data_IF_586493758658
#
_entry.id   IF_586493758658
#
_cell.length_a   1.000
_cell.length_b   1.000
_cell.length_c   1.000
_cell.angle_alpha   90.00
_cell.angle_beta   90.00
_cell.angle_gamma   90.00
#
_symmetry.space_group_name_H-M   'P 1'
#
loop_
_entity.id
_entity.type
_entity.pdbx_description
1 polymer ?
#
# COMPACT_ATOMS: atom_id res chain seq x y z
N UNK A 1 -41.45 -16.42 54.88
CA UNK A 1 -40.96 -17.22 56.34
C UNK A 1 -40.66 -18.72 55.47
N UNK A 2 -39.70 -19.24 55.79
CA UNK A 2 -39.32 -20.77 55.41
C UNK A 2 -39.57 -21.49 54.39
N UNK A 3 -38.85 -21.86 53.19
CA UNK A 3 -37.87 -22.57 53.02
C UNK A 3 -38.64 -24.37 53.10
N UNK A 4 -37.65 -24.75 51.69
CA UNK A 4 -37.33 -26.51 51.64
C UNK A 4 -36.65 -26.32 50.22
N UNK A 5 -35.53 -26.73 51.62
CA UNK A 5 -34.59 -28.07 50.69
C UNK A 5 -35.13 -28.97 49.74
N UNK A 6 -34.03 -29.94 49.44
CA UNK A 6 -32.62 -30.57 49.26
C UNK A 6 -32.73 -31.14 48.04
N UNK A 7 -31.29 -31.41 47.47
CA UNK A 7 -30.51 -32.63 47.08
C UNK A 7 -30.47 -32.75 45.42
N UNK A 8 -29.50 -32.92 45.20
CA UNK A 8 -28.18 -34.40 45.75
C UNK A 8 -26.72 -34.12 45.01
N UNK A 9 -25.91 -34.70 45.63
CA UNK A 9 -24.17 -35.11 44.81
C UNK A 9 -23.89 -35.75 44.03
N UNK A 10 -22.59 -35.26 43.27
CA UNK A 10 -21.50 -35.61 43.41
C UNK A 10 -21.14 -37.50 41.90
N UNK A 11 -20.32 -37.03 41.46
CA UNK A 11 -18.58 -37.84 41.20
C UNK A 11 -18.82 -38.64 39.49
N UNK A 12 -18.18 -38.10 39.11
CA UNK A 12 -16.67 -39.27 38.64
C UNK A 12 -16.59 -40.31 37.77
N UNK A 13 -16.34 -40.58 36.68
CA UNK A 13 -15.52 -41.91 35.96
C UNK A 13 -15.31 -41.07 34.65
N UNK A 14 -14.37 -41.68 34.00
CA UNK A 14 -12.87 -42.19 33.98
C UNK A 14 -13.12 -43.35 33.08
N UNK A 15 -12.28 -43.21 32.31
CA UNK A 15 -11.79 -44.50 31.57
C UNK A 15 -11.61 -44.51 29.54
N UNK A 16 -10.09 -44.17 29.62
CA UNK A 16 -8.87 -45.16 28.56
C UNK A 16 -9.27 -44.83 27.15
N UNK A 17 -7.95 -44.66 26.87
CA UNK A 17 -7.86 -45.36 25.61
C UNK A 17 -8.04 -45.72 24.21
N UNK A 18 -7.78 -44.75 22.87
CA UNK A 18 -7.16 -45.81 21.76
C UNK A 18 -6.44 -44.85 21.02
N UNK A 19 -4.75 -45.26 20.65
CA UNK A 19 -3.86 -44.74 19.79
C UNK A 19 -4.01 -45.42 18.10
N UNK A 20 -4.30 -44.41 17.50
CA UNK A 20 -4.21 -44.59 15.91
C UNK A 20 -3.23 -43.37 15.58
N UNK A 21 -1.86 -43.86 15.63
CA UNK A 21 -1.07 -42.92 14.40
C UNK A 21 -1.16 -42.91 12.95
N UNK A 22 -1.45 -41.55 12.52
CA UNK A 22 -1.65 -41.11 11.17
C UNK A 22 -0.65 -40.00 10.84
N UNK A 23 -0.10 -39.58 9.48
CA UNK A 23 0.84 -38.91 9.22
C UNK A 23 0.44 -37.45 8.85
N UNK A 24 1.34 -36.48 8.79
CA UNK A 24 1.57 -35.15 8.51
C UNK A 24 0.63 -35.03 7.51
N UNK A 25 -0.12 -33.60 6.99
CA UNK A 25 -0.84 -33.03 6.09
C UNK A 25 -0.82 -31.27 6.62
N UNK A 26 -0.40 -30.78 6.40
CA UNK A 26 -0.74 -29.17 7.34
C UNK A 26 -1.51 -28.33 5.58
N UNK A 27 -2.49 -28.16 6.79
CA UNK A 27 -3.49 -27.36 5.21
C UNK A 27 -2.56 -25.53 5.23
N UNK A 28 -2.47 -25.06 3.89
CA UNK A 28 -2.49 -23.79 3.65
C UNK A 28 -3.27 -22.89 4.22
N UNK A 29 -2.88 -22.10 5.08
CA UNK A 29 -3.59 -21.27 5.31
C UNK A 29 -3.79 -20.22 4.12
N UNK A 30 -5.10 -20.10 3.82
CA UNK A 30 -5.19 -19.14 2.49
C UNK A 30 -6.22 -18.06 3.36
N UNK A 31 -6.12 -16.57 2.72
CA UNK A 31 -7.14 -15.66 2.61
C UNK A 31 -7.16 -15.13 3.62
N UNK A 32 -6.21 -14.00 4.44
CA UNK A 32 -7.16 -12.61 4.65
C UNK A 32 -7.67 -12.24 3.63
N UNK A 33 -9.26 -12.69 3.44
CA UNK A 33 -10.19 -11.23 3.65
C UNK A 33 -9.92 -10.08 3.79
N UNK A 34 -9.79 -8.71 3.45
CA UNK A 34 -10.10 -7.62 4.21
C UNK A 34 -10.84 -7.11 3.79
N UNK A 35 -12.14 -7.06 3.36
CA UNK A 35 -13.08 -6.08 2.76
C UNK A 35 -14.53 -6.20 4.21
N UNK A 36 -14.18 -4.59 4.77
CA UNK A 36 -15.62 -4.18 5.01
C UNK A 36 -14.71 -2.40 5.88
N UNK A 37 -14.37 -1.72 4.97
CA UNK A 37 -15.62 -0.36 5.69
C UNK A 37 -15.20 0.60 4.22
N UNK A 38 -16.59 1.12 3.93
CA UNK A 38 -17.15 1.97 3.24
C UNK A 38 -17.01 1.99 1.68
N UNK A 39 -18.42 1.17 1.49
CA UNK A 39 -19.10 2.01 0.11
C UNK A 39 -18.83 2.68 -0.36
N UNK A 40 -18.13 3.41 -1.01
CA UNK A 40 -18.92 4.20 -1.89
C UNK A 40 -18.27 4.26 -3.70
N UNK A 41 -18.64 4.19 -4.63
CA UNK A 41 -18.64 4.63 -6.24
C UNK A 41 -17.48 4.30 -6.88
N UNK A 42 -17.70 3.81 -7.81
CA UNK A 42 -17.08 3.07 -9.29
C UNK A 42 -16.27 4.47 -9.32
N UNK A 43 -14.68 4.23 -9.77
CA UNK A 43 -14.30 4.74 -10.79
C UNK A 43 -12.97 3.66 -11.00
N UNK A 44 -12.94 3.59 -12.27
CA UNK A 44 -11.78 2.85 -12.82
C UNK A 44 -10.35 3.22 -12.62
N UNK A 45 -9.54 3.25 -11.96
CA UNK A 45 -8.21 3.65 -11.74
C UNK A 45 -7.56 2.19 -12.51
N UNK A 46 -7.51 2.02 -13.79
CA UNK A 46 -6.68 1.13 -14.04
C UNK A 46 -5.33 1.51 -14.92
N UNK A 47 -4.12 1.70 -13.73
CA UNK A 47 -3.26 1.83 -14.24
C UNK A 47 -2.33 0.88 -13.75
N UNK A 48 -2.67 -0.34 -14.32
CA UNK A 48 -2.05 -1.49 -13.54
C UNK A 48 -0.45 -1.14 -14.06
N UNK A 49 0.70 -1.43 -13.42
CA UNK A 49 2.01 -2.05 -13.78
C UNK A 49 1.35 -2.90 -15.06
N UNK A 50 1.60 -2.86 -16.27
CA UNK A 50 1.29 -3.84 -17.75
C UNK A 50 1.88 -5.39 -17.07
N UNK A 51 0.96 -5.80 -17.40
CA UNK A 51 1.01 -7.52 -16.43
C UNK A 51 2.83 -7.99 -16.70
N UNK A 52 3.71 -7.73 -16.92
CA UNK A 52 4.83 -7.88 -16.65
C UNK A 52 4.62 -8.49 -15.13
N UNK A 53 5.02 -10.13 -15.07
CA UNK A 53 5.13 -10.72 -14.05
C UNK A 53 7.06 -10.11 -13.38
N UNK A 54 6.25 -9.29 -12.34
CA UNK A 54 7.46 -8.53 -11.64
C UNK A 54 8.35 -9.97 -10.57
N UNK A 55 9.87 -10.40 -11.03
CA UNK A 55 10.39 -10.81 -10.51
C UNK A 55 10.94 -10.20 -9.03
N UNK A 56 10.87 -10.56 -7.93
CA UNK A 56 11.11 -10.52 -6.96
C UNK A 56 11.83 -11.11 -6.29
N UNK A 57 13.70 -10.71 -5.92
CA UNK A 57 14.35 -11.80 -5.05
C UNK A 57 13.72 -12.34 -3.70
N UNK A 58 13.85 -11.61 -3.31
CA UNK A 58 13.01 -12.11 -1.58
C UNK A 58 11.58 -11.62 -1.32
N UNK A 59 11.19 -11.89 -0.30
CA UNK A 59 9.63 -11.99 0.28
C UNK A 59 9.74 -10.00 0.76
N UNK A 60 10.71 -9.79 1.19
CA UNK A 60 11.20 -8.11 1.63
C UNK A 60 11.01 -7.26 0.79
N UNK A 61 11.54 -7.98 -0.62
CA UNK A 61 11.64 -6.67 -1.83
C UNK A 61 9.66 -7.10 -2.31
N UNK A 62 9.46 -7.90 -2.52
CA UNK A 62 8.00 -8.10 -3.00
C UNK A 62 6.97 -6.98 -2.00
N UNK A 63 7.51 -7.48 -0.49
CA UNK A 63 6.78 -6.52 0.80
C UNK A 63 6.85 -4.96 0.35
N UNK A 64 7.93 -4.59 -0.06
CA UNK A 64 8.48 -3.20 0.00
C UNK A 64 7.68 -2.85 -1.13
N UNK A 65 7.73 -3.27 -2.26
CA UNK A 65 7.50 -3.04 -3.32
C UNK A 65 5.39 -3.07 -3.61
N UNK A 66 4.83 -3.98 -3.24
CA UNK A 66 3.28 -3.61 -2.49
C UNK A 66 3.49 -2.58 -1.85
N UNK A 67 4.25 -1.87 -0.78
CA UNK A 67 3.97 -0.58 0.07
C UNK A 67 4.12 0.52 -1.02
N UNK A 68 5.29 0.46 -1.53
CA UNK A 68 5.57 1.66 -2.65
C UNK A 68 4.04 1.61 -3.59
N UNK A 69 3.85 0.80 -4.47
CA UNK A 69 2.53 1.17 -4.92
C UNK A 69 1.56 1.25 -4.34
N UNK A 70 1.37 0.82 -2.96
CA UNK A 70 -0.37 1.50 -2.34
C UNK A 70 0.00 2.57 -2.02
N UNK A 71 0.91 3.13 -1.63
CA UNK A 71 1.27 4.71 -1.26
C UNK A 71 1.24 5.56 -2.48
N UNK A 72 1.39 5.03 -3.99
CA UNK A 72 1.85 5.91 -5.36
C UNK A 72 -0.04 5.76 -5.75
N UNK A 73 -0.62 4.97 -5.02
CA UNK A 73 -1.84 4.80 -5.41
C UNK A 73 -3.09 5.90 -4.20
N UNK A 74 -2.58 5.50 -3.18
CA UNK A 74 -3.37 6.60 -2.04
C UNK A 74 -2.62 8.07 -2.50
N UNK A 75 -1.79 8.06 -2.68
CA UNK A 75 -1.12 9.64 -3.28
C UNK A 75 -1.69 10.09 -4.49
N UNK A 76 -3.20 9.34 -5.39
CA UNK A 76 -3.97 10.30 -6.52
C UNK A 76 -4.89 10.23 -5.90
N UNK A 77 -5.21 9.43 -5.05
CA UNK A 77 -6.85 9.14 -4.83
C UNK A 77 -7.78 10.79 -4.80
N UNK A 78 -8.49 11.21 -5.59
CA UNK A 78 -9.22 12.58 -5.43
C UNK A 78 -9.71 13.02 -4.29
N UNK A 79 -9.88 14.26 -3.91
CA UNK A 79 -9.99 15.02 -2.37
C UNK A 79 -11.10 15.43 -3.47
N UNK A 80 -12.32 15.21 -2.11
CA UNK A 80 -13.73 15.94 -2.52
C UNK A 80 -13.75 17.44 -3.03
N UNK A 81 -14.18 17.99 -3.89
CA UNK A 81 -13.93 19.97 -4.04
C UNK A 81 -14.68 20.54 -2.75
N UNK A 82 -15.60 19.88 -1.75
CA UNK A 82 -16.14 20.39 -0.72
C UNK A 82 -15.46 19.93 0.93
N UNK A 83 -14.32 19.45 0.96
CA UNK A 83 -13.50 18.52 2.08
C UNK A 83 -12.75 19.58 2.97
N UNK A 84 -13.08 19.59 3.90
CA UNK A 84 -12.10 20.59 4.91
C UNK A 84 -10.91 19.95 4.44
N UNK A 85 -9.85 21.02 4.65
CA UNK A 85 -8.60 21.35 4.43
C UNK A 85 -7.54 20.28 5.79
N UNK A 86 -8.63 20.11 6.67
CA UNK A 86 -8.70 18.91 7.46
C UNK A 86 -9.28 17.41 7.45
N UNK A 87 -9.61 17.14 6.43
CA UNK A 87 -9.94 16.07 5.87
C UNK A 87 -9.15 14.91 6.06
N UNK A 88 -9.20 13.30 6.55
CA UNK A 88 -8.65 12.55 6.59
C UNK A 88 -8.54 12.01 5.16
N UNK A 89 -8.68 12.13 3.95
CA UNK A 89 -8.50 12.28 2.56
C UNK A 89 -7.47 13.00 2.55
N UNK A 90 -6.91 14.19 2.60
CA UNK A 90 -6.22 15.15 2.04
C UNK A 90 -4.74 14.50 3.38
N UNK A 91 -5.17 14.44 4.62
CA UNK A 91 -4.18 14.10 5.52
C UNK A 91 -3.82 12.26 4.95
N UNK A 92 -4.11 11.63 4.23
CA UNK A 92 -3.66 10.31 3.97
C UNK A 92 -2.66 10.61 2.81
N UNK A 93 -3.17 11.45 1.73
CA UNK A 93 -2.54 12.16 0.90
C UNK A 93 -1.40 12.11 0.97
N UNK A 94 -1.26 13.67 1.95
CA UNK A 94 -0.32 14.66 2.40
C UNK A 94 0.99 13.31 2.97
N UNK A 95 0.64 12.68 3.75
CA UNK A 95 1.16 11.42 4.53
C UNK A 95 1.54 10.17 3.31
N UNK A 96 1.32 9.94 2.80
CA UNK A 96 1.27 9.06 1.49
C UNK A 96 2.76 9.92 0.49
N UNK A 97 2.41 11.06 0.28
CA UNK A 97 3.87 11.89 -0.21
C UNK A 97 5.30 12.04 0.38
N UNK A 98 4.78 11.90 1.86
CA UNK A 98 6.22 12.34 2.74
C UNK A 98 6.46 10.69 2.35
N UNK A 99 6.07 10.23 2.48
CA UNK A 99 6.82 8.15 2.71
C UNK A 99 7.23 8.26 1.73
N UNK A 100 6.63 8.50 0.49
CA UNK A 100 7.22 8.25 -0.86
C UNK A 100 8.57 9.35 -1.04
N UNK A 101 8.83 10.81 -0.80
CA UNK A 101 9.62 11.52 -0.37
C UNK A 101 10.55 10.85 -0.06
N UNK A 102 10.71 10.36 1.43
CA UNK A 102 11.53 9.74 2.38
C UNK A 102 11.96 8.59 2.04
N UNK A 103 11.27 7.55 0.85
CA UNK A 103 11.78 6.44 0.38
C UNK A 103 13.10 7.01 -1.02
N UNK A 104 12.53 8.11 -1.97
CA UNK A 104 13.67 8.31 -2.83
C UNK A 104 14.81 9.74 -2.32
N UNK A 105 14.34 10.05 -0.90
CA UNK A 105 15.14 11.12 -0.38
C UNK A 105 17.01 10.05 -0.03
N UNK A 106 16.13 8.78 0.40
CA UNK A 106 17.32 7.83 0.98
C UNK A 106 16.98 6.51 0.38
N UNK A 107 17.36 6.36 -1.09
CA UNK A 107 17.28 5.03 -1.86
C UNK A 107 18.12 4.15 -1.11
N UNK A 108 17.46 2.96 -1.06
CA UNK A 108 18.07 1.70 -0.66
C UNK A 108 18.99 0.92 -2.06
N UNK A 109 19.82 0.25 -2.42
CA UNK A 109 20.52 -0.33 -3.12
C UNK A 109 19.70 -1.26 -4.32
N UNK A 110 18.34 -1.22 -3.40
CA UNK A 110 17.83 -1.88 -4.34
C UNK A 110 16.95 -1.22 -5.16
N UNK A 111 16.47 0.06 -5.03
CA UNK A 111 15.61 0.56 -5.92
C UNK A 111 16.87 1.17 -7.01
N UNK A 112 17.81 1.18 -7.08
CA UNK A 112 18.52 1.66 -8.37
C UNK A 112 19.03 0.05 -8.84
N UNK A 113 19.08 -0.98 -8.50
CA UNK A 113 19.51 -2.35 -8.67
C UNK A 113 18.06 -3.14 -9.57
N UNK A 114 16.72 -3.15 -8.52
CA UNK A 114 15.68 -3.73 -8.47
C UNK A 114 15.28 -3.33 -10.03
N UNK A 115 15.03 -4.58 -11.21
CA UNK A 115 14.11 -4.10 -12.07
C UNK A 115 12.31 -3.84 -11.88
N UNK A 116 12.05 -4.24 -10.78
CA UNK A 116 10.24 -4.17 -10.26
C UNK A 116 10.42 -2.70 -9.45
N UNK A 117 11.29 -2.08 -8.93
CA UNK A 117 11.61 -0.60 -8.39
C UNK A 117 11.42 0.46 -9.12
N UNK A 118 12.49 -0.30 -10.40
CA UNK A 118 12.64 0.93 -11.85
C UNK A 118 11.23 1.19 -12.39
N UNK A 119 10.51 -0.07 -12.91
CA UNK A 119 9.05 -0.17 -13.28
C UNK A 119 8.28 0.75 -12.40
N UNK A 120 8.37 0.40 -11.13
CA UNK A 120 7.22 1.21 -9.64
C UNK A 120 7.66 2.93 -10.01
N UNK A 121 9.17 3.11 -10.07
CA UNK A 121 9.36 4.80 -10.61
C UNK A 121 8.98 5.14 -11.86
N UNK A 122 8.84 4.38 -12.73
CA UNK A 122 8.79 5.01 -14.45
C UNK A 122 6.85 4.96 -14.70
N UNK A 123 6.13 3.87 -13.63
CA UNK A 123 4.90 3.48 -14.29
C UNK A 123 4.02 4.15 -12.62
N UNK A 124 4.36 4.28 -11.43
CA UNK A 124 3.35 4.71 -10.57
C UNK A 124 4.01 5.89 -10.02
N UNK A 125 5.04 6.05 -9.50
CA UNK A 125 5.06 7.64 -9.31
C UNK A 125 5.47 8.26 -9.83
N UNK A 126 5.97 8.44 -11.14
CA UNK A 126 5.60 9.54 -12.14
C UNK A 126 3.99 9.63 -12.75
N UNK A 127 3.13 8.80 -12.43
CA UNK A 127 1.89 9.38 -12.57
C UNK A 127 1.46 9.99 -11.51
N UNK A 128 1.55 9.17 -9.92
CA UNK A 128 1.60 10.15 -9.00
C UNK A 128 1.85 11.55 -9.11
N UNK A 129 2.95 11.65 -9.20
CA UNK A 129 3.63 13.34 -9.50
C UNK A 129 2.80 14.11 -10.85
N UNK A 130 2.45 13.37 -11.93
CA UNK A 130 1.60 14.36 -12.68
C UNK A 130 0.71 14.63 -12.27
N UNK A 131 -0.43 13.60 -11.33
CA UNK A 131 -1.64 13.90 -11.39
C UNK A 131 -1.75 15.20 -9.46
N UNK A 132 -0.85 15.23 -9.56
CA UNK A 132 -0.68 16.49 -8.14
C UNK A 132 0.53 17.08 -8.28
N UNK A 133 0.88 17.53 -9.37
CA UNK A 133 1.84 18.49 -10.09
C UNK A 133 0.84 19.81 -10.25
N UNK A 134 -0.38 19.90 -10.60
CA UNK A 134 -1.17 20.99 -10.90
C UNK A 134 -2.07 20.92 -9.57
N UNK A 135 -2.01 20.31 -8.46
CA UNK A 135 -3.15 20.68 -7.14
C UNK A 135 -2.78 21.64 -6.65
N UNK A 136 -3.94 22.61 -6.49
CA UNK A 136 -4.44 23.80 -6.05
C UNK A 136 -4.40 23.88 -4.20
N UNK A 137 -3.71 22.52 -3.61
CA UNK A 137 -3.59 22.18 -2.41
C UNK A 137 -1.53 22.46 -2.36
N UNK A 138 -1.42 23.59 -1.58
CA UNK A 138 0.25 24.04 -2.23
C UNK A 138 1.04 23.27 -1.22
N UNK A 139 0.56 22.40 0.28
CA UNK A 139 1.41 21.47 0.56
C UNK A 139 1.36 19.98 -0.08
N UNK A 140 0.66 19.93 -0.97
CA UNK A 140 0.60 18.41 -1.98
C UNK A 140 1.65 18.82 -3.25
N UNK A 141 1.27 19.83 -3.39
CA UNK A 141 2.12 20.53 -5.02
C UNK A 141 3.91 20.44 -4.56
N UNK A 142 4.19 21.24 -2.95
CA UNK A 142 5.04 21.18 -2.53
C UNK A 142 6.08 20.11 -2.58
N UNK A 143 5.34 19.04 -2.03
CA UNK A 143 5.85 17.58 -1.80
C UNK A 143 5.96 16.84 -3.06
N UNK A 144 4.96 16.89 -3.80
CA UNK A 144 5.66 16.44 -5.31
C UNK A 144 6.71 17.23 -5.99
N UNK A 145 6.92 18.04 -5.84
CA UNK A 145 7.93 18.98 -6.59
C UNK A 145 9.43 18.16 -5.86
N UNK A 146 8.92 18.43 -5.11
CA UNK A 146 10.25 17.51 -3.83
C UNK A 146 10.50 16.41 -4.08
N UNK A 147 9.69 15.55 -4.28
CA UNK A 147 9.52 14.25 -4.88
C UNK A 147 10.58 14.23 -6.45
N UNK A 148 10.14 15.22 -7.09
CA UNK A 148 10.70 15.31 -8.81
C UNK A 148 11.89 15.63 -8.72
N UNK A 149 12.41 16.21 -7.80
CA UNK A 149 13.78 17.22 -7.98
C UNK A 149 14.54 15.78 -7.11
N UNK A 150 14.29 14.95 -6.31
CA UNK A 150 14.46 13.66 -5.97
C UNK A 150 15.26 12.39 -7.13
N UNK A 151 14.27 12.63 -7.98
CA UNK A 151 13.77 11.61 -8.96
C UNK A 151 15.39 12.03 -10.14
N UNK A 152 15.13 13.43 -10.23
CA UNK A 152 16.15 14.44 -11.34
C UNK A 152 17.58 13.95 -11.00
N UNK A 153 17.49 14.03 -9.54
CA UNK A 153 18.91 13.91 -9.14
C UNK A 153 19.38 12.63 -8.91
N UNK A 154 18.47 11.46 -8.84
CA UNK A 154 19.30 10.42 -8.39
C UNK A 154 18.80 9.27 -9.47
N UNK A 155 17.81 9.98 -10.29
CA UNK A 155 17.14 8.46 -10.86
C UNK A 155 17.27 9.13 -12.96
N UNK A 156 17.73 10.25 -12.63
CA UNK A 156 17.64 10.84 -14.11
C UNK A 156 17.98 9.97 -15.57
N UNK A 157 18.84 8.98 -15.12
CA UNK A 157 19.61 7.86 -16.26
C UNK A 157 18.37 6.73 -16.78
N UNK A 158 17.44 6.68 -15.47
CA UNK A 158 16.29 5.60 -15.65
C UNK A 158 15.16 6.30 -16.19
N UNK A 159 15.06 7.74 -16.15
CA UNK A 159 13.43 7.94 -16.13
C UNK A 159 13.42 9.57 -16.99
N UNK A 160 14.60 9.34 -17.75
CA UNK A 160 14.71 10.58 -18.83
C UNK A 160 13.36 11.00 -19.48
N UNK A 161 12.65 9.93 -20.19
CA UNK A 161 11.37 10.20 -21.12
C UNK A 161 10.55 10.54 -20.05
N UNK A 162 10.31 10.06 -18.97
CA UNK A 162 9.28 10.40 -18.11
C UNK A 162 9.36 11.44 -17.39
N UNK A 163 10.47 11.99 -16.97
CA UNK A 163 10.87 13.33 -16.25
C UNK A 163 10.65 14.39 -17.39
N UNK A 164 10.74 13.95 -18.85
CA UNK A 164 10.30 14.97 -19.66
C UNK A 164 8.55 14.61 -20.17
N UNK A 165 7.93 13.89 -20.12
CA UNK A 165 6.58 13.76 -20.10
C UNK A 165 5.94 14.46 -18.79
N UNK A 166 6.56 14.00 -17.68
CA UNK A 166 5.96 15.11 -16.35
C UNK A 166 6.31 16.66 -16.48
N UNK A 167 7.39 17.10 -16.63
CA UNK A 167 7.54 18.85 -17.21
C UNK A 167 6.89 18.71 -18.32
N UNK A 168 6.52 18.57 -19.28
CA UNK A 168 5.51 19.04 -20.41
C UNK A 168 4.03 18.58 -19.90
N UNK A 169 3.25 17.86 -18.91
CA UNK A 169 2.17 17.63 -18.54
C UNK A 169 1.91 19.24 -17.54
N UNK A 170 2.40 19.62 -17.10
CA UNK A 170 2.83 20.64 -16.21
C UNK A 170 2.90 21.89 -16.60
N UNK A 171 3.06 22.26 -18.22
CA UNK A 171 3.50 23.33 -18.83
C UNK A 171 1.69 23.98 -18.56
N UNK A 172 1.56 24.71 -17.84
CA UNK A 172 0.21 25.79 -17.72
C UNK A 172 1.17 26.98 -17.82
#
# INVERSE_FOLDING_TARGET
MHMDSISGHNNHQGSTCNSVVAEVSMPSLLALNSASVAAESNESVSEDVPSIHLHFRTVQEEDAFLLFRALCRLSIKPIPERCDPTSHELRSKELSLEMLLLIVQNPSSLIHSSQPFLLGLRHLLCVSLSRNGVSPVVTVFEKSLAIFVQLVNKFKMHLKVQIENIALTSRV
#
